data_IF_170016626982
#
_entry.id   IF_170016626982
#
_cell.length_a   1.000
_cell.length_b   1.000
_cell.length_c   1.000
_cell.angle_alpha   90.00
_cell.angle_beta   90.00
_cell.angle_gamma   90.00
#
_symmetry.space_group_name_H-M   'P 1'
#
loop_
_entity.id
_entity.type
_entity.pdbx_description
1 polymer ?
#
# COMPACT_ATOMS: atom_id res chain seq x y z
N UNK A 1 -25.74 32.01 -6.39
CA UNK A 1 -25.27 33.02 -5.32
C UNK A 1 -26.61 33.88 -4.59
N UNK A 2 -26.37 33.62 -3.37
CA UNK A 2 -27.33 34.46 -2.61
C UNK A 2 -26.36 35.54 -2.10
N UNK A 3 -26.77 37.10 -2.47
CA UNK A 3 -25.96 38.34 -2.85
C UNK A 3 -24.84 38.16 -1.21
N UNK A 4 -23.59 38.58 -1.40
CA UNK A 4 -23.24 39.50 -0.58
C UNK A 4 -21.93 38.64 0.01
N UNK A 5 -21.35 37.35 0.16
CA UNK A 5 -20.62 36.27 0.75
C UNK A 5 -19.65 36.02 0.16
N UNK A 6 -18.20 36.67 -0.14
CA UNK A 6 -17.15 35.94 -0.75
C UNK A 6 -16.85 34.97 -0.07
N UNK A 7 -16.41 33.53 -0.53
CA UNK A 7 -16.15 32.18 0.23
C UNK A 7 -14.52 32.55 0.71
N UNK A 8 -14.66 31.89 2.19
CA UNK A 8 -13.37 32.09 2.32
C UNK A 8 -12.82 30.42 2.50
N UNK A 9 -11.58 30.64 3.39
CA UNK A 9 -10.81 29.39 3.64
C UNK A 9 -11.80 28.39 4.33
N UNK A 10 -12.44 27.31 4.91
CA UNK A 10 -13.37 26.16 5.07
C UNK A 10 -14.90 26.55 5.18
N UNK A 11 -15.01 27.37 4.32
CA UNK A 11 -16.46 28.03 3.45
C UNK A 11 -17.01 26.73 2.91
N UNK A 12 -17.88 26.12 3.04
CA UNK A 12 -18.54 24.70 2.54
C UNK A 12 -20.22 25.29 1.34
N UNK A 13 -19.90 25.23 0.52
CA UNK A 13 -20.52 25.60 -0.97
C UNK A 13 -21.16 23.67 -1.23
N UNK A 14 -22.48 24.17 -1.52
CA UNK A 14 -22.92 23.47 -2.23
C UNK A 14 -23.28 23.69 -4.01
N UNK A 15 -22.64 23.02 -4.55
CA UNK A 15 -22.38 23.20 -6.35
C UNK A 15 -23.59 21.95 -7.16
N UNK A 16 -24.33 22.73 -7.99
CA UNK A 16 -25.03 21.79 -9.31
C UNK A 16 -24.32 22.42 -10.40
N UNK A 17 -24.10 21.09 -10.95
CA UNK A 17 -23.73 21.09 -12.11
C UNK A 17 -24.65 20.87 -13.08
N UNK A 18 -24.37 21.67 -14.30
CA UNK A 18 -25.07 21.75 -15.72
C UNK A 18 -24.84 20.25 -16.29
N UNK A 19 -25.83 19.02 -15.36
CA UNK A 19 -25.84 17.76 -16.20
C UNK A 19 -26.83 17.36 -16.19
N UNK A 20 -27.34 16.59 -17.24
CA UNK A 20 -28.75 16.12 -17.74
C UNK A 20 -28.58 14.81 -16.48
N UNK A 21 -30.02 15.41 -15.62
CA UNK A 21 -29.93 13.79 -14.71
C UNK A 21 -30.72 14.57 -13.33
N UNK A 22 -30.37 13.78 -12.57
CA UNK A 22 -31.72 13.96 -11.35
C UNK A 22 -30.16 15.45 -10.85
N UNK A 23 -31.77 16.14 -9.91
CA UNK A 23 -30.66 17.52 -9.59
C UNK A 23 -30.17 17.06 -8.07
N UNK A 24 -28.73 17.69 -7.86
CA UNK A 24 -27.98 16.81 -7.03
C UNK A 24 -27.09 17.70 -6.72
N UNK A 25 -26.86 18.58 -5.49
CA UNK A 25 -25.94 19.31 -5.26
C UNK A 25 -24.74 18.63 -4.52
N UNK A 26 -23.10 18.94 -4.97
CA UNK A 26 -22.45 18.04 -4.22
C UNK A 26 -21.73 19.11 -3.71
N UNK A 27 -21.44 18.94 -2.17
CA UNK A 27 -20.88 19.69 -1.42
C UNK A 27 -19.56 20.16 -1.92
N UNK A 28 -18.88 21.01 -1.31
CA UNK A 28 -17.39 21.17 -1.66
C UNK A 28 -17.20 21.80 -0.60
N UNK A 29 -15.64 21.86 0.30
CA UNK A 29 -14.96 23.04 0.92
C UNK A 29 -13.87 23.76 0.63
N UNK A 30 -13.69 25.20 0.46
CA UNK A 30 -12.83 25.92 0.31
C UNK A 30 -11.89 26.14 1.12
N UNK A 31 -10.52 25.20 0.53
CA UNK A 31 -9.31 25.17 1.06
C UNK A 31 -8.42 26.00 1.15
N UNK A 32 -8.42 27.12 -0.18
CA UNK A 32 -7.45 27.93 -1.08
C UNK A 32 -8.75 28.96 -1.88
N UNK A 33 -8.05 30.27 -1.99
CA UNK A 33 -8.66 31.00 -2.73
C UNK A 33 -7.92 31.89 -4.23
N UNK A 34 -7.91 31.42 -4.91
CA UNK A 34 -6.75 31.68 -6.46
C UNK A 34 -6.87 33.31 -6.12
N UNK A 35 -5.52 33.60 -6.23
CA UNK A 35 -5.37 35.21 -6.47
C UNK A 35 -6.09 35.69 -7.56
N UNK A 36 -6.33 36.82 -8.09
CA UNK A 36 -6.62 37.81 -9.17
C UNK A 36 -8.40 37.26 -9.30
N UNK A 37 -8.69 36.09 -9.24
CA UNK A 37 -9.67 36.10 -9.71
C UNK A 37 -11.08 35.67 -8.35
N UNK A 38 -11.97 35.78 -8.43
CA UNK A 38 -13.12 36.44 -7.79
C UNK A 38 -13.83 35.13 -7.54
N UNK A 39 -14.02 33.83 -7.86
CA UNK A 39 -14.75 32.98 -7.58
C UNK A 39 -13.96 31.87 -8.67
N UNK A 40 -12.77 31.88 -8.42
CA UNK A 40 -11.78 30.65 -8.15
C UNK A 40 -11.38 30.29 -7.02
N UNK A 41 -11.68 28.96 -6.69
CA UNK A 41 -10.94 28.43 -5.49
C UNK A 41 -10.56 27.10 -5.80
N UNK A 42 -9.74 26.66 -5.08
CA UNK A 42 -9.20 25.37 -4.39
C UNK A 42 -10.11 24.58 -3.40
N UNK A 43 -10.79 23.44 -3.94
CA UNK A 43 -11.91 22.46 -2.94
C UNK A 43 -11.25 21.10 -2.79
N UNK A 44 -12.27 21.01 -1.29
CA UNK A 44 -11.91 19.40 -1.19
C UNK A 44 -13.08 18.38 -1.45
N UNK A 45 -13.25 17.27 -2.26
CA UNK A 45 -14.67 17.33 -2.14
C UNK A 45 -14.96 16.19 -1.29
N UNK A 46 -16.17 15.02 -1.28
CA UNK A 46 -16.67 14.48 -0.63
C UNK A 46 -15.59 13.02 -0.62
N UNK A 47 -15.05 12.98 -1.76
CA UNK A 47 -14.21 11.45 -2.28
C UNK A 47 -12.59 11.99 -1.51
N UNK A 48 -12.70 13.24 -1.08
CA UNK A 48 -11.46 13.33 -0.64
C UNK A 48 -10.75 13.95 -2.21
N UNK A 49 -10.89 14.26 -3.42
CA UNK A 49 -10.16 14.65 -4.19
C UNK A 49 -9.68 16.43 -3.88
N UNK A 50 -8.88 17.40 -4.62
CA UNK A 50 -8.31 18.06 -4.04
C UNK A 50 -8.01 18.55 -5.30
N UNK A 51 -8.46 19.58 -5.94
CA UNK A 51 -8.58 20.46 -7.04
C UNK A 51 -9.01 22.20 -7.17
N UNK A 52 -8.60 22.52 -8.76
CA UNK A 52 -9.19 23.81 -8.53
C UNK A 52 -10.58 24.58 -9.00
N UNK A 53 -11.14 24.64 -8.61
CA UNK A 53 -12.67 24.50 -9.41
C UNK A 53 -13.21 26.79 -9.64
N UNK A 54 -13.44 27.00 -11.23
CA UNK A 54 -14.06 28.18 -11.08
C UNK A 54 -15.53 28.27 -12.07
N UNK A 55 -15.83 28.97 -10.53
CA UNK A 55 -17.01 29.84 -10.80
C UNK A 55 -17.88 31.03 -11.52
N UNK A 56 -16.69 31.08 -12.06
CA UNK A 56 -17.17 32.45 -13.06
C UNK A 56 -17.23 32.30 -14.37
N UNK A 57 -16.70 30.86 -14.70
CA UNK A 57 -17.56 30.27 -15.88
C UNK A 57 -18.93 29.52 -16.14
N UNK A 58 -20.20 30.00 -16.21
CA UNK A 58 -21.42 29.74 -16.10
C UNK A 58 -21.57 28.34 -17.00
N UNK A 59 -20.94 28.12 -18.05
CA UNK A 59 -21.44 26.81 -18.60
C UNK A 59 -21.73 25.54 -17.70
N UNK A 60 -20.67 25.06 -16.74
CA UNK A 60 -20.59 24.05 -16.02
C UNK A 60 -21.19 23.78 -14.56
N UNK A 61 -21.94 25.22 -14.32
CA UNK A 61 -22.94 25.51 -12.96
C UNK A 61 -24.27 25.72 -13.39
N UNK A 62 -25.49 25.56 -13.06
CA UNK A 62 -26.77 25.51 -12.64
C UNK A 62 -27.16 26.31 -11.64
N UNK A 63 -26.00 26.48 -10.20
CA UNK A 63 -26.45 26.97 -9.12
C UNK A 63 -24.89 26.61 -8.25
N UNK A 64 -24.71 27.94 -7.40
CA UNK A 64 -23.99 27.75 -6.26
C UNK A 64 -24.09 28.05 -4.93
N UNK A 65 -24.08 27.33 -4.04
CA UNK A 65 -24.85 27.83 -2.99
C UNK A 65 -23.91 28.08 -1.60
N UNK A 66 -23.97 29.13 -0.61
CA UNK A 66 -22.99 28.98 0.31
C UNK A 66 -23.64 28.71 1.62
N UNK A 67 -23.26 27.44 2.02
CA UNK A 67 -23.60 26.78 3.46
C UNK A 67 -23.69 27.40 4.61
N UNK A 68 -24.13 27.31 5.93
CA UNK A 68 -23.78 28.10 6.91
C UNK A 68 -22.67 27.07 7.68
N UNK A 69 -23.29 26.12 8.17
CA UNK A 69 -22.68 24.92 8.47
C UNK A 69 -22.55 23.49 7.75
N UNK A 70 -21.20 22.54 8.23
CA UNK A 70 -21.68 21.38 7.71
C UNK A 70 -23.30 20.92 7.91
N UNK A 71 -23.66 19.97 6.81
CA UNK A 71 -24.95 19.31 6.84
C UNK A 71 -26.56 20.13 6.94
N UNK A 72 -26.34 21.01 6.97
CA UNK A 72 -27.42 22.52 6.80
C UNK A 72 -27.57 21.65 5.45
N UNK A 73 -29.52 22.31 5.50
CA UNK A 73 -30.18 21.80 4.35
C UNK A 73 -31.14 23.08 4.30
N UNK A 74 -30.40 23.47 2.91
CA UNK A 74 -31.25 25.26 2.58
C UNK A 74 -32.80 24.85 2.50
N UNK A 75 -33.80 25.60 2.65
CA UNK A 75 -34.72 25.92 2.66
C UNK A 75 -35.97 25.33 1.35
N UNK A 76 -36.68 23.96 1.55
CA UNK A 76 -37.24 23.98 0.66
C UNK A 76 -36.45 22.42 0.19
N UNK A 77 -35.45 21.94 0.05
CA UNK A 77 -34.66 20.93 -0.37
C UNK A 77 -34.58 19.91 -0.07
N UNK A 78 -34.26 18.53 -0.11
CA UNK A 78 -34.45 17.62 0.10
C UNK A 78 -32.64 17.04 0.70
N UNK A 79 -32.62 16.27 1.74
CA UNK A 79 -31.57 15.67 2.21
C UNK A 79 -31.06 14.86 1.29
N UNK A 80 -31.84 14.11 0.34
CA UNK A 80 -31.92 12.91 -0.89
C UNK A 80 -31.01 13.80 -1.91
N UNK A 81 -30.82 15.46 -2.08
CA UNK A 81 -30.70 15.65 -3.52
C UNK A 81 -28.99 16.44 -3.17
N UNK A 82 -28.38 16.24 -2.15
CA UNK A 82 -27.24 16.15 -1.78
C UNK A 82 -25.80 15.32 -1.88
N UNK A 83 -24.65 15.13 -2.22
CA UNK A 83 -23.19 14.35 -2.07
C UNK A 83 -22.32 15.38 -0.98
N UNK A 84 -22.80 14.94 0.57
CA UNK A 84 -22.45 15.42 0.89
C UNK A 84 -21.02 14.65 1.56
N UNK A 85 -20.37 14.99 2.45
CA UNK A 85 -18.88 14.89 3.01
C UNK A 85 -19.97 13.27 3.94
N UNK A 86 -19.56 12.14 3.83
CA UNK A 86 -19.58 11.56 5.14
C UNK A 86 -19.50 11.66 6.59
N UNK A 87 -18.54 12.35 6.75
CA UNK A 87 -17.92 13.23 8.40
C UNK A 87 -17.53 14.29 8.56
N UNK A 88 -17.98 15.10 8.96
CA UNK A 88 -17.26 16.84 8.90
C UNK A 88 -15.69 16.25 9.11
N UNK A 89 -15.25 17.83 8.07
CA UNK A 89 -14.16 17.33 7.88
C UNK A 89 -13.21 18.21 9.14
N UNK A 90 -12.29 17.61 9.48
CA UNK A 90 -12.37 18.03 11.00
C UNK A 90 -11.17 19.57 10.52
N UNK A 91 -11.02 20.47 12.02
CA UNK A 91 -10.73 21.19 11.93
C UNK A 91 -8.93 21.17 11.26
N UNK A 92 -8.31 20.75 11.73
CA UNK A 92 -6.86 20.10 11.42
C UNK A 92 -6.75 19.91 10.13
N UNK A 93 -7.74 18.79 9.87
CA UNK A 93 -7.21 18.42 8.42
C UNK A 93 -7.28 19.57 7.31
N UNK A 94 -8.02 20.04 8.01
CA UNK A 94 -8.43 21.39 6.99
C UNK A 94 -7.46 22.52 6.87
N UNK A 95 -6.95 22.96 7.72
CA UNK A 95 -5.99 23.89 8.00
C UNK A 95 -4.96 23.08 6.99
N UNK A 96 -4.43 21.50 7.10
CA UNK A 96 -3.64 20.65 6.56
C UNK A 96 -3.52 20.84 4.53
N UNK A 97 -5.05 20.80 4.60
CA UNK A 97 -5.38 20.86 3.44
C UNK A 97 -5.39 22.46 2.60
N UNK A 98 -5.78 23.19 3.80
CA UNK A 98 -5.31 24.61 3.40
C UNK A 98 -3.97 25.45 2.92
N UNK A 99 -2.80 24.55 3.70
CA UNK A 99 -1.66 24.61 3.43
C UNK A 99 -1.55 24.01 1.95
N UNK A 100 -1.71 22.83 1.43
CA UNK A 100 -1.42 22.32 0.79
C UNK A 100 -2.05 23.21 -1.15
N UNK A 101 -3.12 23.41 -0.33
CA UNK A 101 -4.17 24.37 -1.59
C UNK A 101 -2.85 25.85 -2.05
N UNK A 102 -1.95 26.40 -0.62
CA UNK A 102 -1.61 27.50 -0.98
C UNK A 102 -0.58 27.00 -1.90
N UNK A 103 -0.04 26.05 -1.92
CA UNK A 103 1.26 25.55 -2.37
C UNK A 103 1.16 25.35 -4.16
N UNK A 104 -0.13 24.96 -4.00
CA UNK A 104 -0.56 24.53 -5.37
C UNK A 104 -0.87 25.42 -6.53
N UNK A 105 -1.51 26.29 -5.30
CA UNK A 105 -1.23 27.77 -6.28
C UNK A 105 -0.20 28.72 -6.64
N UNK A 106 0.67 28.65 -5.58
CA UNK A 106 1.95 29.04 -5.72
C UNK A 106 2.81 28.84 -6.55
N UNK A 107 2.65 27.18 -7.03
CA UNK A 107 3.33 26.47 -7.83
C UNK A 107 2.61 26.31 -9.33
N UNK A 108 1.83 26.50 -9.55
CA UNK A 108 0.74 26.50 -11.07
C UNK A 108 0.98 28.01 -11.98
N UNK A 109 1.55 28.26 -12.67
CA UNK A 109 1.67 29.55 -13.26
C UNK A 109 0.43 30.20 -13.65
N UNK A 110 -1.04 29.16 -14.25
CA UNK A 110 -1.82 29.43 -14.51
C UNK A 110 -3.23 30.25 -12.88
N UNK A 111 -2.50 29.41 -11.72
CA UNK A 111 -3.45 30.14 -11.14
C UNK A 111 -2.78 31.05 -9.90
N UNK A 112 -1.19 31.36 -10.41
CA UNK A 112 -0.01 32.33 -9.39
C UNK A 112 -0.46 33.78 -10.11
N UNK A 113 -1.57 33.70 -11.00
CA UNK A 113 -1.61 35.17 -11.49
C UNK A 113 -0.63 35.82 -12.12
N UNK A 114 0.47 35.23 -12.58
CA UNK A 114 1.56 35.09 -13.51
C UNK A 114 1.59 36.11 -14.68
N UNK A 115 1.67 37.46 -15.12
CA UNK A 115 1.22 37.86 -16.07
C UNK A 115 1.38 36.94 -17.78
N UNK A 116 1.38 36.10 -18.16
CA UNK A 116 1.59 35.90 -19.47
C UNK A 116 1.77 36.55 -20.40
N UNK A 117 3.17 36.99 -21.20
CA UNK A 117 3.67 37.50 -22.10
C UNK A 117 2.76 36.80 -23.46
N UNK A 118 1.88 38.47 -23.82
CA UNK A 118 1.53 38.16 -25.04
C UNK A 118 2.53 38.55 -25.76
N UNK A 119 3.07 37.27 -26.62
CA UNK A 119 4.06 37.49 -28.06
C UNK A 119 3.53 37.08 -29.27
N UNK A 120 2.77 38.58 -29.91
CA UNK A 120 2.90 38.08 -31.48
C UNK A 120 3.66 37.64 -31.97
N UNK A 121 3.43 36.91 -33.28
CA UNK A 121 3.96 36.52 -34.25
C UNK A 121 5.19 36.84 -34.99
N UNK A 122 5.80 35.85 -35.21
CA UNK A 122 6.94 35.63 -36.40
C UNK A 122 8.11 36.04 -36.51
N UNK A 123 9.08 35.18 -36.59
CA UNK A 123 10.01 35.59 -37.56
C UNK A 123 11.53 35.14 -37.14
N UNK A 124 11.78 34.10 -37.21
CA UNK A 124 13.69 33.79 -37.99
C UNK A 124 14.95 34.23 -37.00
N UNK A 125 15.84 33.56 -36.66
CA UNK A 125 16.96 33.53 -36.69
C UNK A 125 17.66 32.54 -35.40
N UNK A 126 18.31 31.74 -35.25
CA UNK A 126 19.48 31.33 -34.06
C UNK A 126 20.77 32.05 -34.71
N UNK A 127 21.66 31.80 -34.06
CA UNK A 127 21.91 31.27 -32.25
C UNK A 127 22.86 31.97 -31.93
N UNK A 128 22.75 31.84 -30.22
CA UNK A 128 23.90 31.86 -29.49
C UNK A 128 23.72 31.43 -27.87
N UNK A 129 24.42 30.11 -27.62
CA UNK A 129 25.04 29.54 -26.08
C UNK A 129 25.43 31.10 -25.34
N UNK A 130 25.07 30.94 -24.39
CA UNK A 130 26.00 32.00 -23.50
C UNK A 130 26.43 30.83 -21.99
N UNK A 131 27.94 30.62 -22.41
CA UNK A 131 28.61 29.80 -21.48
C UNK A 131 28.57 30.84 -20.27
N UNK A 132 29.06 30.19 -19.09
CA UNK A 132 29.07 30.88 -17.65
C UNK A 132 30.43 29.83 -17.13
N UNK A 133 31.60 30.52 -16.53
CA UNK A 133 32.65 29.76 -16.49
C UNK A 133 32.62 29.35 -14.72
N UNK A 134 32.97 28.05 -14.67
CA UNK A 134 33.00 27.38 -13.89
C UNK A 134 34.24 27.48 -12.60
N UNK A 135 34.31 28.24 -11.37
CA UNK A 135 35.29 28.19 -10.64
C UNK A 135 35.69 26.79 -9.94
N UNK A 136 36.62 26.33 -10.21
CA UNK A 136 37.66 24.87 -9.67
C UNK A 136 38.03 25.34 -8.20
N UNK A 137 37.57 24.09 -7.44
CA UNK A 137 38.11 24.47 -5.73
C UNK A 137 39.43 23.99 -5.78
N UNK A 138 40.55 24.46 -5.31
CA UNK A 138 41.89 24.07 -4.98
C UNK A 138 41.93 23.14 -3.91
N UNK A 139 43.17 22.03 -4.25
CA UNK A 139 43.37 21.14 -3.15
C UNK A 139 44.13 21.83 -2.24
N UNK A 140 44.42 21.65 -0.99
CA UNK A 140 45.63 21.37 -0.25
C UNK A 140 46.24 20.07 -0.08
N UNK A 141 47.80 19.89 -0.33
CA UNK A 141 48.62 19.05 -0.58
C UNK A 141 49.24 18.71 0.96
N UNK A 142 49.38 17.06 1.02
CA UNK A 142 49.84 16.38 1.62
C UNK A 142 50.94 16.52 1.77
N UNK A 143 51.09 16.21 3.55
CA UNK A 143 52.56 15.82 3.82
C UNK A 143 52.57 16.23 5.42
N UNK A 144 53.44 15.14 5.85
CA UNK A 144 53.94 15.02 6.87
C UNK A 144 53.58 14.34 8.63
N UNK A 145 54.26 13.28 8.92
CA UNK A 145 54.10 12.41 10.23
C UNK A 145 54.81 13.00 10.61
N UNK A 146 54.50 12.94 12.68
CA UNK A 146 56.04 13.09 13.29
C UNK A 146 55.71 13.27 14.40
N UNK A 147 55.08 12.33 15.84
CA UNK A 147 55.70 12.25 16.84
C UNK A 147 54.93 13.18 18.25
N UNK A 148 54.65 11.51 19.06
CA UNK A 148 54.77 12.11 19.99
C UNK A 148 54.39 12.86 21.69
N UNK A 149 53.40 12.19 22.05
CA UNK A 149 53.71 12.23 23.80
C UNK A 149 53.33 13.41 25.06
N UNK A 150 52.45 13.20 25.95
CA UNK A 150 52.42 13.69 27.51
C UNK A 150 51.56 15.28 27.54
N UNK A 151 50.63 15.15 28.44
CA UNK A 151 50.63 15.34 29.90
C UNK A 151 49.98 17.29 29.96
N UNK A 152 48.90 16.29 30.57
CA UNK A 152 48.30 17.35 32.00
C UNK A 152 48.16 18.61 31.90
N UNK A 153 47.02 18.92 32.13
CA UNK A 153 46.31 19.66 33.53
C UNK A 153 46.19 20.94 33.96
N UNK A 154 45.51 21.83 33.97
CA UNK A 154 45.60 23.16 34.79
C UNK A 154 44.46 24.45 34.40
N UNK A 155 43.22 24.30 35.41
CA UNK A 155 42.50 25.38 35.76
C UNK A 155 43.45 26.70 35.53
N UNK A 156 42.33 27.66 35.20
CA UNK A 156 42.86 29.18 35.58
C UNK A 156 40.92 29.81 34.92
N UNK A 157 40.48 29.88 35.94
CA UNK A 157 39.45 31.01 36.59
C UNK A 157 39.38 32.34 36.58
N UNK A 158 38.71 32.61 35.84
CA UNK A 158 38.81 34.22 36.05
C UNK A 158 37.22 35.00 36.23
N UNK A 159 36.71 35.31 36.73
CA UNK A 159 35.65 35.89 37.23
C UNK A 159 35.46 37.46 36.56
N UNK A 160 33.96 37.60 35.54
CA UNK A 160 33.85 39.03 35.57
C UNK A 160 32.17 39.22 36.08
N UNK A 161 31.61 40.46 36.67
CA UNK A 161 30.37 40.68 37.00
C UNK A 161 29.41 40.68 35.93
N UNK A 162 28.58 40.26 36.76
CA UNK A 162 26.75 41.02 37.17
C UNK A 162 26.12 41.77 35.73
N UNK A 163 25.57 41.41 34.84
CA UNK A 163 23.95 41.63 34.70
C UNK A 163 22.99 41.02 34.81
N UNK A 164 21.87 41.88 35.44
CA UNK A 164 20.64 40.90 36.19
C UNK A 164 19.65 40.56 34.65
N UNK A 165 19.44 39.47 34.94
CA UNK A 165 17.90 38.74 34.58
C UNK A 165 17.49 39.09 32.97
N UNK A 166 17.44 37.99 32.11
CA UNK A 166 16.65 37.09 31.61
C UNK A 166 15.76 36.18 31.89
N UNK A 167 14.96 35.54 32.11
CA UNK A 167 14.59 34.53 32.80
C UNK A 167 14.30 33.86 31.57
N UNK A 168 15.41 32.49 32.33
CA UNK A 168 15.43 31.43 31.20
C UNK A 168 14.15 30.53 31.34
N UNK A 169 13.77 30.79 30.28
CA UNK A 169 12.11 29.60 29.62
C UNK A 169 12.75 28.25 30.23
N UNK A 170 11.92 27.13 30.90
CA UNK A 170 12.67 26.15 30.90
C UNK A 170 12.97 25.31 30.00
N UNK A 171 14.15 24.64 29.74
CA UNK A 171 14.50 24.36 29.02
C UNK A 171 13.43 22.95 29.24
N UNK A 172 12.53 22.77 27.73
CA UNK A 172 11.80 21.74 27.36
C UNK A 172 12.57 20.08 27.56
N UNK A 173 11.96 19.17 29.19
CA UNK A 173 12.82 17.81 28.87
C UNK A 173 12.79 17.54 27.46
N UNK A 174 14.09 16.81 27.59
CA UNK A 174 15.04 16.51 26.54
C UNK A 174 13.85 15.27 25.82
N UNK A 175 13.07 15.75 24.85
CA UNK A 175 12.28 14.31 24.21
C UNK A 175 12.92 13.39 23.53
N UNK A 176 12.86 12.22 24.39
CA UNK A 176 12.85 10.98 23.91
C UNK A 176 12.71 10.50 22.61
N UNK A 177 13.52 10.92 21.66
CA UNK A 177 13.03 9.99 20.08
C UNK A 177 14.16 10.21 19.34
N UNK A 178 14.01 10.24 17.81
CA UNK A 178 15.14 10.34 17.11
C UNK A 178 14.42 11.25 15.92
N UNK A 179 14.59 11.95 15.57
CA UNK A 179 14.40 12.81 13.98
C UNK A 179 14.42 12.26 12.97
N UNK A 180 13.12 12.00 11.97
CA UNK A 180 12.68 10.99 11.22
C UNK A 180 12.02 12.07 10.32
N UNK A 181 12.84 11.67 9.24
CA UNK A 181 12.00 11.79 7.68
C UNK A 181 10.90 11.49 7.49
N UNK A 182 9.79 12.68 7.34
CA UNK A 182 8.91 12.58 7.59
C UNK A 182 7.45 12.73 5.84
N UNK A 183 8.23 13.22 5.45
CA UNK A 183 7.76 12.79 3.90
C UNK A 183 8.53 12.55 3.18
N UNK A 184 8.57 11.47 2.25
CA UNK A 184 9.61 11.60 1.13
C UNK A 184 9.67 11.94 0.36
N UNK A 185 11.13 12.62 0.26
CA UNK A 185 11.55 13.52 -0.78
C UNK A 185 13.46 13.08 -1.39
N UNK A 186 13.20 13.28 -2.86
CA UNK A 186 14.57 13.12 -3.39
C UNK A 186 15.34 12.36 -2.57
N UNK A 187 15.69 11.43 -2.55
CA UNK A 187 17.03 10.68 -1.90
C UNK A 187 16.81 10.18 -0.49
N UNK A 188 15.63 10.56 -0.04
CA UNK A 188 15.33 10.51 1.34
C UNK A 188 13.83 9.42 1.75
N UNK A 189 13.85 8.26 2.40
CA UNK A 189 12.86 7.63 2.55
C UNK A 189 12.16 8.05 4.30
N UNK A 190 10.95 8.03 4.19
CA UNK A 190 10.06 8.13 5.28
C UNK A 190 10.88 7.20 6.46
N UNK A 191 10.72 7.72 7.49
CA UNK A 191 11.77 7.15 8.47
C UNK A 191 13.43 6.79 8.89
N UNK A 192 13.54 8.02 7.63
CA UNK A 192 15.31 8.23 7.89
C UNK A 192 15.85 8.94 8.74
N UNK A 193 16.80 8.66 9.32
CA UNK A 193 17.39 9.26 10.16
C UNK A 193 17.70 10.60 10.30
N UNK A 194 17.51 11.73 10.79
CA UNK A 194 17.75 12.33 10.59
C UNK A 194 19.35 13.36 11.63
N UNK A 195 20.07 13.30 11.15
CA UNK A 195 20.84 14.20 12.49
C UNK A 195 20.37 15.34 13.20
N UNK A 196 21.00 15.15 14.37
CA UNK A 196 19.99 16.39 15.65
C UNK A 196 20.48 17.90 14.74
N UNK A 197 21.67 17.97 14.73
CA UNK A 197 22.55 18.98 14.19
C UNK A 197 22.06 19.35 13.19
N UNK A 198 21.13 18.86 11.63
CA UNK A 198 20.73 19.66 10.94
C UNK A 198 19.54 19.95 11.44
N UNK A 199 18.66 20.09 12.54
CA UNK A 199 17.34 20.05 12.80
C UNK A 199 17.43 22.07 13.04
N UNK A 200 16.98 22.78 13.03
CA UNK A 200 16.27 23.71 13.42
C UNK A 200 16.09 23.98 14.90
N UNK A 201 16.47 24.41 15.76
CA UNK A 201 15.94 25.17 17.13
C UNK A 201 14.45 25.21 17.37
N UNK A 202 14.13 25.14 18.21
CA UNK A 202 12.32 24.98 18.26
C UNK A 202 11.77 24.27 19.38
N UNK A 203 10.45 24.59 19.21
CA UNK A 203 9.71 23.82 20.29
C UNK A 203 8.81 23.16 19.72
N UNK A 204 8.41 21.81 20.02
CA UNK A 204 7.85 21.16 19.13
C UNK A 204 8.44 19.40 18.72
N UNK A 205 7.37 18.51 17.79
CA UNK A 205 7.61 16.82 17.42
C UNK A 205 7.89 17.42 15.93
N UNK A 206 7.08 18.61 14.84
CA UNK A 206 7.29 18.73 13.86
C UNK A 206 7.91 19.81 13.62
N UNK A 207 8.82 19.34 12.54
CA UNK A 207 9.84 20.71 11.69
C UNK A 207 10.35 20.57 10.20
N UNK A 208 10.83 21.47 9.87
CA UNK A 208 11.76 21.34 8.37
C UNK A 208 13.18 21.39 8.53
N UNK A 209 13.74 20.83 8.33
CA UNK A 209 15.17 20.52 8.02
C UNK A 209 15.32 20.40 6.65
N UNK A 210 16.62 21.15 6.48
CA UNK A 210 17.69 20.91 5.18
C UNK A 210 18.47 19.92 5.20
N UNK A 211 18.20 18.72 4.69
CA UNK A 211 18.85 17.58 4.39
C UNK A 211 19.18 17.59 2.82
N UNK A 212 20.60 17.58 2.57
CA UNK A 212 21.02 17.21 1.09
C UNK A 212 20.56 18.41 0.27
N UNK A 213 20.44 19.82 1.20
CA UNK A 213 20.37 20.87 0.28
C UNK A 213 19.01 20.80 -0.05
N UNK A 214 17.62 19.81 0.50
CA UNK A 214 16.34 20.01 -0.11
C UNK A 214 15.71 20.77 1.79
N UNK A 215 14.42 21.07 1.65
CA UNK A 215 13.69 21.67 2.71
C UNK A 215 12.79 20.41 2.89
N UNK A 216 13.32 19.41 3.60
CA UNK A 216 12.64 17.90 3.71
C UNK A 216 11.67 18.64 5.46
N UNK A 217 10.60 17.75 5.58
CA UNK A 217 10.09 17.91 6.55
C UNK A 217 10.19 16.37 7.77
N UNK A 218 9.99 16.67 8.76
CA UNK A 218 10.88 16.10 9.90
C UNK A 218 9.92 15.96 11.04
N UNK A 219 9.67 14.90 11.90
CA UNK A 219 8.96 14.43 13.10
C UNK A 219 10.32 13.84 13.66
N UNK A 220 9.57 14.01 15.45
CA UNK A 220 11.12 13.18 16.13
C UNK A 220 9.47 12.21 16.44
N UNK A 221 10.28 11.22 16.55
CA UNK A 221 9.53 9.55 16.31
C UNK A 221 10.19 8.80 17.61
N UNK A 222 9.66 8.22 18.52
CA UNK A 222 9.96 7.35 19.49
C UNK A 222 10.77 6.40 18.97
N UNK A 223 11.71 5.42 19.34
CA UNK A 223 11.90 4.32 18.46
C UNK A 223 11.37 2.98 18.58
N UNK A 224 10.55 3.04 19.75
CA UNK A 224 9.24 1.73 19.87
C UNK A 224 7.97 2.09 18.89
N UNK A 225 7.73 3.13 18.62
CA UNK A 225 6.72 3.99 18.03
C UNK A 225 7.04 3.79 16.11
N UNK A 226 8.01 3.69 15.84
CA UNK A 226 8.85 4.13 14.44
C UNK A 226 7.70 3.18 13.40
N UNK A 227 8.07 1.71 13.70
CA UNK A 227 6.32 1.56 12.58
C UNK A 227 4.80 1.64 12.60
N UNK A 228 4.49 1.95 13.90
CA UNK A 228 3.17 2.19 13.86
C UNK A 228 3.02 4.08 13.18
N UNK A 229 4.19 4.51 13.42
CA UNK A 229 4.59 5.84 12.71
C UNK A 229 4.39 5.74 11.25
N UNK A 230 5.37 5.10 10.56
CA UNK A 230 5.39 5.07 9.26
C UNK A 230 4.39 4.37 8.71
N UNK A 231 3.20 3.39 9.25
CA UNK A 231 2.37 3.18 8.73
C UNK A 231 1.22 3.78 8.20
N UNK A 232 0.92 5.10 9.37
CA UNK A 232 0.15 5.87 9.85
C UNK A 232 0.19 7.18 8.25
N UNK A 233 1.63 7.16 7.89
CA UNK A 233 2.06 8.24 7.00
C UNK A 233 1.88 7.94 5.38
N UNK A 234 2.36 6.53 5.49
CA UNK A 234 1.93 5.84 4.09
C UNK A 234 1.28 4.62 3.82
N UNK A 235 -0.32 4.71 4.55
CA UNK A 235 -1.04 3.71 4.59
C UNK A 235 -0.89 3.42 3.30
N UNK A 236 0.25 2.02 3.01
CA UNK A 236 0.37 0.96 2.42
C UNK A 236 -1.54 0.25 1.93
N UNK A 237 -1.47 0.31 0.34
CA UNK A 237 -2.49 -0.89 0.18
C UNK A 237 -2.24 -2.04 1.14
N UNK A 238 -2.86 -2.98 1.72
CA UNK A 238 -2.50 -3.89 2.58
C UNK A 238 -2.16 -5.10 1.63
N UNK A 239 -2.76 -4.67 0.48
CA UNK A 239 -2.10 -5.92 -0.75
C UNK A 239 -0.52 -5.32 -1.45
N UNK A 240 0.02 -4.88 -0.69
CA UNK A 240 1.83 -4.07 -1.03
C UNK A 240 2.03 -4.55 0.51
N UNK A 241 3.76 -5.11 0.05
CA UNK A 241 4.72 -4.79 0.88
C UNK A 241 5.66 -3.75 0.93
N UNK A 242 6.27 -3.35 2.43
CA UNK A 242 7.10 -2.15 2.34
C UNK A 242 7.96 -2.45 0.93
N UNK A 243 8.28 -1.25 0.26
CA UNK A 243 9.45 -1.40 -0.85
C UNK A 243 10.71 -1.67 -0.18
N UNK A 244 11.58 -2.44 -0.59
CA UNK A 244 12.71 -2.54 0.41
C UNK A 244 14.09 -2.16 -1.78
N UNK A 245 14.79 -1.63 -1.01
CA UNK A 245 15.41 -1.33 -2.62
C UNK A 245 17.17 -2.05 -2.10
N UNK A 246 17.99 -2.82 -2.71
CA UNK A 246 19.26 -3.50 -1.95
C UNK A 246 20.19 -3.56 -3.34
N UNK A 247 21.34 -2.81 -2.85
CA UNK A 247 22.47 -2.07 -4.12
C UNK A 247 21.48 -1.38 -5.00
N UNK A 248 20.83 -0.74 -5.14
CA UNK A 248 20.50 0.56 -5.49
C UNK A 248 19.04 -0.27 -6.83
N UNK A 249 18.72 -1.17 -6.42
CA UNK A 249 17.05 -2.05 -7.48
C UNK A 249 15.97 -2.70 -6.34
N UNK A 250 15.06 -2.90 -6.82
CA UNK A 250 13.65 -3.25 -6.13
C UNK A 250 14.93 -4.65 -5.81
N UNK A 251 14.64 -5.38 -4.72
CA UNK A 251 14.59 -6.45 -4.30
C UNK A 251 14.48 -6.58 -2.87
N UNK A 252 14.07 -8.00 -2.62
CA UNK A 252 13.68 -8.63 -1.22
C UNK A 252 13.92 -9.91 -0.99
N UNK A 253 14.48 -10.35 0.01
CA UNK A 253 14.99 -12.10 -0.10
C UNK A 253 13.67 -12.61 0.15
N UNK A 254 13.41 -13.99 -0.64
CA UNK A 254 12.32 -14.47 -0.13
C UNK A 254 11.77 -14.91 0.98
N UNK A 255 12.95 -14.84 1.63
CA UNK A 255 12.91 -15.39 3.17
C UNK A 255 12.07 -14.38 4.37
N UNK A 256 12.50 -13.34 4.21
CA UNK A 256 12.19 -11.91 4.38
C UNK A 256 10.51 -11.67 3.66
N UNK A 257 10.72 -11.61 2.72
CA UNK A 257 9.20 -11.79 2.14
C UNK A 257 8.13 -12.23 2.67
N UNK A 258 8.33 -13.85 2.86
CA UNK A 258 7.56 -14.24 3.44
C UNK A 258 7.17 -13.92 4.94
N UNK A 259 8.04 -14.17 6.01
CA UNK A 259 8.16 -13.20 7.03
C UNK A 259 7.51 -12.50 7.61
N UNK A 260 7.34 -11.07 6.68
CA UNK A 260 6.99 -10.12 6.44
C UNK A 260 5.43 -10.33 6.61
N UNK A 261 4.69 -11.21 5.48
CA UNK A 261 3.26 -11.51 5.12
C UNK A 261 2.32 -11.01 6.20
N UNK A 262 1.25 -10.31 6.30
CA UNK A 262 0.21 -10.46 6.53
C UNK A 262 -1.44 -10.86 6.12
N UNK A 263 -1.96 -11.58 6.74
CA UNK A 263 -2.92 -11.84 6.03
C UNK A 263 -4.26 -10.85 6.92
N UNK A 264 -4.86 -10.12 6.03
CA UNK A 264 -5.58 -9.22 6.66
C UNK A 264 -7.15 -9.66 6.04
N UNK A 265 -8.22 -9.29 6.68
CA UNK A 265 -9.69 -10.14 6.82
C UNK A 265 -10.60 -8.96 5.61
N UNK A 266 -10.87 -9.84 4.63
CA UNK A 266 -11.48 -8.85 3.36
C UNK A 266 -13.04 -9.55 3.48
N UNK A 267 -14.24 -8.50 3.90
CA UNK A 267 -15.48 -9.06 4.13
C UNK A 267 -15.65 -9.10 2.22
N UNK A 268 -15.73 -8.63 1.19
CA UNK A 268 -15.73 -8.79 0.04
C UNK A 268 -14.68 -10.08 -1.17
N UNK A 269 -13.89 -10.52 -0.16
CA UNK A 269 -12.82 -11.36 -0.91
C UNK A 269 -13.77 -12.62 -2.13
N UNK A 270 -13.26 -12.76 -3.07
CA UNK A 270 -13.91 -13.02 -4.49
C UNK A 270 -14.22 -14.40 -4.59
N UNK A 271 -13.42 -14.94 -3.48
CA UNK A 271 -13.47 -16.86 -3.82
C UNK A 271 -13.76 -17.42 -2.56
N UNK A 272 -14.34 -18.45 -2.55
CA UNK A 272 -15.24 -19.32 -1.35
C UNK A 272 -13.95 -20.13 -1.00
N UNK A 273 -14.01 -20.66 0.36
CA UNK A 273 -13.54 -22.03 1.16
C UNK A 273 -12.43 -20.53 1.59
N UNK A 274 -11.36 -21.56 2.12
CA UNK A 274 -10.45 -20.75 3.07
C UNK A 274 -9.01 -20.26 2.06
N UNK A 275 -8.97 -19.04 2.72
CA UNK A 275 -7.49 -18.90 1.96
C UNK A 275 -6.36 -19.41 2.24
N UNK A 276 -5.55 -19.75 1.44
CA UNK A 276 -4.33 -20.89 1.32
C UNK A 276 -3.26 -20.25 1.15
N UNK A 277 -3.24 -19.01 0.27
CA UNK A 277 -2.08 -18.29 -0.27
C UNK A 277 -0.97 -18.44 1.03
N UNK A 278 -1.18 -18.12 2.35
CA UNK A 278 -0.16 -17.66 3.76
C UNK A 278 0.24 -19.28 4.31
N UNK A 279 -0.96 -20.11 3.77
CA UNK A 279 -0.03 -21.28 3.85
C UNK A 279 0.90 -22.07 3.19
N UNK A 280 0.79 -21.48 1.52
CA UNK A 280 1.66 -22.50 0.44
C UNK A 280 2.81 -21.66 0.70
N UNK A 281 2.51 -20.41 1.02
CA UNK A 281 3.94 -19.38 1.40
C UNK A 281 4.88 -19.98 2.11
N UNK A 282 4.32 -20.37 3.48
CA UNK A 282 4.98 -20.74 4.55
C UNK A 282 5.34 -22.44 4.19
N UNK A 283 4.77 -22.82 3.47
CA UNK A 283 5.32 -24.22 2.96
C UNK A 283 6.21 -24.43 2.22
N UNK A 284 6.67 -23.53 1.05
CA UNK A 284 7.53 -23.15 0.62
C UNK A 284 8.62 -22.49 1.46
N UNK A 285 8.72 -21.73 2.52
CA UNK A 285 9.68 -21.31 3.22
C UNK A 285 10.35 -21.80 3.62
N UNK A 286 9.61 -22.99 4.09
CA UNK A 286 10.35 -24.28 5.26
C UNK A 286 11.33 -25.27 4.18
N UNK A 287 11.58 -24.91 2.95
CA UNK A 287 12.27 -25.95 1.90
C UNK A 287 13.59 -24.24 1.50
N UNK A 288 14.21 -24.88 1.03
CA UNK A 288 15.60 -24.38 1.04
C UNK A 288 15.48 -24.05 -0.73
N UNK A 289 15.79 -22.45 -0.71
CA UNK A 289 15.28 -21.93 -2.05
C UNK A 289 14.29 -21.46 -2.67
N UNK A 290 12.96 -21.34 -1.98
CA UNK A 290 11.79 -21.13 -1.64
C UNK A 290 10.90 -21.26 -3.14
N UNK A 291 10.69 -20.42 -3.77
CA UNK A 291 9.06 -20.99 -4.82
C UNK A 291 10.30 -21.34 -6.04
N UNK A 292 11.20 -20.94 -6.55
CA UNK A 292 12.43 -21.64 -7.40
C UNK A 292 12.73 -23.11 -7.45
N UNK A 293 13.14 -23.24 -6.24
CA UNK A 293 13.48 -24.39 -6.00
C UNK A 293 12.46 -25.54 -5.92
N UNK A 294 11.40 -25.16 -5.33
CA UNK A 294 10.24 -26.02 -5.19
C UNK A 294 9.80 -27.01 -6.46
N UNK A 295 10.05 -25.81 -7.67
CA UNK A 295 9.02 -26.49 -9.01
C UNK A 295 10.47 -27.62 -9.12
N UNK A 296 11.90 -27.75 -8.98
CA UNK A 296 12.54 -28.62 -8.98
C UNK A 296 12.71 -30.32 -8.05
N UNK A 297 12.62 -29.97 -6.71
CA UNK A 297 11.98 -30.78 -5.85
C UNK A 297 10.65 -31.46 -6.04
N UNK A 298 9.77 -30.70 -6.51
CA UNK A 298 8.64 -31.27 -6.35
C UNK A 298 9.07 -32.50 -8.05
N UNK A 299 9.18 -31.54 -8.94
CA UNK A 299 9.33 -32.97 -9.95
C UNK A 299 10.36 -33.67 -9.74
N UNK A 300 11.29 -33.89 -8.93
CA UNK A 300 12.32 -34.90 -8.26
C UNK A 300 11.47 -35.72 -7.56
N UNK A 301 10.92 -35.35 -6.57
CA UNK A 301 10.33 -36.19 -5.49
C UNK A 301 8.88 -37.07 -6.13
N UNK A 302 8.26 -36.26 -7.47
CA UNK A 302 7.03 -37.12 -8.19
C UNK A 302 7.50 -37.73 -9.27
N UNK A 303 8.73 -37.68 -9.80
CA UNK A 303 9.22 -38.51 -11.32
C UNK A 303 8.66 -37.86 -12.49
N UNK A 304 7.81 -37.08 -12.42
CA UNK A 304 6.82 -36.26 -13.17
C UNK A 304 8.16 -35.79 -14.42
N UNK A 305 7.70 -35.65 -15.79
CA UNK A 305 8.65 -35.92 -16.86
C UNK A 305 8.10 -34.01 -17.39
N UNK A 306 9.17 -33.37 -18.27
CA UNK A 306 8.34 -32.10 -18.84
C UNK A 306 6.93 -31.91 -19.14
N UNK A 307 6.63 -32.86 -20.06
CA UNK A 307 6.07 -32.91 -20.99
C UNK A 307 4.50 -33.57 -20.12
N UNK A 308 4.37 -33.48 -18.85
CA UNK A 308 3.53 -34.11 -18.29
C UNK A 308 2.53 -32.95 -17.84
N UNK A 309 1.13 -32.75 -18.00
CA UNK A 309 0.13 -32.28 -17.57
C UNK A 309 0.32 -31.06 -16.33
N UNK A 310 0.25 -29.84 -16.71
CA UNK A 310 0.19 -28.59 -15.57
C UNK A 310 2.28 -28.46 -15.32
N UNK A 311 3.17 -29.54 -15.58
CA UNK A 311 4.50 -29.38 -15.16
C UNK A 311 5.38 -27.94 -15.79
N UNK A 312 4.71 -27.47 -16.94
CA UNK A 312 5.19 -26.59 -17.27
C UNK A 312 4.63 -25.34 -16.83
N UNK A 313 2.84 -25.10 -16.11
CA UNK A 313 2.30 -24.14 -16.57
C UNK A 313 2.68 -24.28 -14.48
N UNK A 314 3.48 -25.34 -13.40
CA UNK A 314 3.57 -24.66 -12.31
C UNK A 314 4.75 -24.09 -11.99
N UNK A 315 5.66 -24.47 -13.26
CA UNK A 315 7.10 -23.67 -13.24
C UNK A 315 6.37 -22.40 -13.37
N UNK A 316 6.27 -22.03 -14.17
CA UNK A 316 5.89 -20.08 -14.84
C UNK A 316 5.24 -19.68 -13.81
N UNK A 317 3.91 -20.40 -13.04
CA UNK A 317 3.14 -19.78 -11.58
C UNK A 317 4.06 -19.45 -10.46
N UNK A 318 4.95 -20.54 -10.54
CA UNK A 318 6.42 -20.34 -9.28
C UNK A 318 6.62 -19.33 -9.64
N UNK A 319 7.52 -18.69 -11.21
CA UNK A 319 8.43 -18.05 -10.90
C UNK A 319 7.66 -16.44 -11.07
N UNK A 320 6.07 -16.26 -11.28
CA UNK A 320 5.78 -15.40 -11.16
C UNK A 320 5.26 -15.08 -9.58
N UNK A 321 5.54 -16.16 -8.55
CA UNK A 321 5.21 -15.90 -7.13
C UNK A 321 6.51 -15.21 -6.40
N UNK A 322 7.61 -15.64 -7.07
CA UNK A 322 8.87 -15.73 -6.85
C UNK A 322 8.71 -13.66 -7.12
N UNK A 323 8.94 -13.91 -8.15
CA UNK A 323 8.94 -12.25 -9.10
C UNK A 323 7.52 -10.96 -8.02
N UNK A 324 6.64 -11.68 -7.83
CA UNK A 324 5.51 -11.11 -7.33
C UNK A 324 6.19 -10.51 -5.44
N UNK A 325 6.87 -11.46 -4.95
CA UNK A 325 7.04 -11.48 -3.84
C UNK A 325 8.72 -10.90 -3.28
N UNK A 326 9.50 -10.71 -4.14
CA UNK A 326 11.04 -10.04 -4.32
C UNK A 326 10.91 -8.87 -4.77
N UNK A 327 10.63 -8.77 -6.20
CA UNK A 327 10.88 -8.14 -7.23
C UNK A 327 9.49 -6.61 -7.05
N UNK A 328 8.77 -6.91 -6.89
CA UNK A 328 7.03 -6.42 -7.02
C UNK A 328 6.58 -6.42 -5.39
N UNK A 329 7.12 -6.99 -4.34
CA UNK A 329 7.30 -6.97 -3.24
C UNK A 329 5.62 -6.78 -2.77
N UNK A 330 4.70 -7.42 -3.00
CA UNK A 330 3.36 -7.45 -3.10
C UNK A 330 2.85 -8.67 -1.56
N UNK A 331 1.93 -7.94 -1.00
CA UNK A 331 1.59 -8.99 -0.26
C UNK A 331 0.60 -9.72 -0.61
N UNK A 332 1.03 -11.03 -0.75
CA UNK A 332 0.14 -12.52 -1.41
C UNK A 332 -0.55 -12.67 -0.77
N UNK A 333 -0.85 -13.07 0.17
CA UNK A 333 -1.64 -13.49 1.25
C UNK A 333 -3.08 -12.81 1.27
N UNK A 334 -3.21 -11.23 0.69
CA UNK A 334 -4.39 -10.37 0.40
C UNK A 334 -4.57 -10.68 -0.72
N UNK A 335 -3.60 -10.75 -1.79
CA UNK A 335 -4.13 -10.82 -3.38
C UNK A 335 -5.40 -12.16 -3.69
N UNK A 336 -6.18 -12.12 -4.31
CA UNK A 336 -6.85 -12.52 -4.98
C UNK A 336 -6.83 -13.33 -6.00
N UNK A 337 -6.05 -12.69 -7.25
CA UNK A 337 -5.30 -13.34 -8.06
C UNK A 337 -4.40 -14.00 -7.84
N UNK A 338 -3.51 -14.05 -6.39
CA UNK A 338 -2.60 -14.83 -6.29
C UNK A 338 -3.09 -15.99 -5.49
N UNK A 339 -4.13 -15.97 -4.96
CA UNK A 339 -5.18 -17.27 -4.11
C UNK A 339 -5.36 -17.69 -5.58
N UNK A 340 -5.89 -17.34 -6.81
CA UNK A 340 -6.16 -18.61 -7.44
C UNK A 340 -4.60 -19.36 -8.26
N UNK A 341 -3.75 -18.21 -7.95
CA UNK A 341 -2.31 -19.47 -8.32
C UNK A 341 -2.25 -20.25 -7.52
N UNK A 342 -2.07 -20.01 -6.29
CA UNK A 342 -1.69 -21.06 -5.52
C UNK A 342 -2.93 -22.61 -5.07
N UNK A 343 -4.25 -21.88 -5.60
CA UNK A 343 -4.86 -22.93 -5.52
C UNK A 343 -4.90 -23.65 -6.92
N UNK A 344 -4.63 -23.46 -8.05
CA UNK A 344 -4.23 -23.86 -9.41
C UNK A 344 -2.66 -24.79 -9.15
N UNK A 345 -1.47 -24.07 -8.37
CA UNK A 345 -0.20 -25.22 -8.30
C UNK A 345 -0.88 -26.40 -7.16
N UNK A 346 -2.06 -26.23 -5.86
CA UNK A 346 -2.10 -27.69 -5.37
C UNK A 346 -2.70 -28.29 -5.72
N UNK A 347 -4.05 -27.74 -6.97
CA UNK A 347 -4.46 -28.47 -7.96
C UNK A 347 -3.50 -29.64 -9.02
N UNK A 348 -2.64 -28.92 -9.34
CA UNK A 348 -1.21 -29.61 -10.35
C UNK A 348 -0.67 -30.62 -9.56
N UNK A 349 0.01 -30.16 -8.06
CA UNK A 349 0.46 -30.92 -6.95
C UNK A 349 -0.61 -32.43 -6.80
N UNK A 350 -1.73 -32.24 -6.49
CA UNK A 350 -2.75 -32.73 -5.85
C UNK A 350 -3.44 -33.98 -6.98
N UNK A 351 -2.90 -33.61 -8.20
CA UNK A 351 -3.44 -34.88 -9.39
C UNK A 351 -1.77 -35.59 -9.47
N UNK A 352 -0.54 -35.25 -9.14
CA UNK A 352 0.45 -36.35 -8.73
C UNK A 352 0.44 -36.99 -7.18
N UNK A 353 -0.37 -36.27 -6.55
CA UNK A 353 -0.40 -37.13 -4.46
C UNK A 353 -0.16 -38.21 -4.62
N UNK A 354 -0.94 -39.21 -5.76
CA UNK A 354 -0.78 -40.66 -5.63
C UNK A 354 0.36 -41.16 -6.26
N UNK A 355 0.72 -40.35 -7.19
CA UNK A 355 1.65 -40.88 -8.23
C UNK A 355 3.57 -40.84 -7.12
N UNK A 356 3.27 -39.97 -6.05
CA UNK A 356 4.13 -39.45 -5.20
C UNK A 356 4.07 -40.23 -3.93
N UNK A 357 3.07 -40.86 -3.62
CA UNK A 357 2.85 -41.62 -2.43
C UNK A 357 3.11 -43.22 -3.27
N UNK A 358 2.89 -43.92 -3.47
CA UNK A 358 3.09 -44.63 -4.47
C UNK A 358 4.59 -45.21 -4.69
N UNK A 359 5.22 -43.89 -5.28
CA UNK A 359 6.95 -44.13 -5.54
C UNK A 359 7.65 -44.34 -3.88
N UNK A 360 7.21 -43.67 -2.61
CA UNK A 360 7.51 -43.55 -1.66
C UNK A 360 7.74 -44.86 -1.38
N UNK A 361 6.28 -45.30 -1.36
CA UNK A 361 5.91 -47.04 -0.75
C UNK A 361 6.73 -47.75 -1.59
N UNK A 362 7.26 -48.06 -2.45
CA UNK A 362 7.99 -48.56 -3.59
C UNK A 362 9.07 -48.76 -2.87
N UNK A 363 10.08 -47.76 -2.77
CA UNK A 363 11.43 -47.46 -2.41
C UNK A 363 12.14 -48.13 -1.10
N UNK A 364 10.80 -47.87 0.20
CA UNK A 364 11.09 -47.98 1.23
C UNK A 364 10.69 -50.19 1.37
N UNK A 365 10.07 -50.57 0.33
CA UNK A 365 9.67 -51.75 0.11
C UNK A 365 11.50 -52.79 -0.15
N UNK A 366 12.55 -51.98 -0.78
CA UNK A 366 13.70 -52.67 -1.20
C UNK A 366 14.59 -52.87 -0.16
N UNK A 367 14.49 -52.65 1.58
CA UNK A 367 15.12 -52.77 2.65
C UNK A 367 14.39 -52.53 3.92
N UNK A 368 14.29 -53.25 4.48
CA UNK A 368 13.63 -53.27 6.21
C UNK A 368 11.99 -53.62 5.77
N UNK A 369 11.45 -53.52 6.95
CA UNK A 369 10.00 -53.92 7.63
C UNK A 369 8.91 -53.19 6.88
N UNK A 370 8.22 -54.20 6.25
CA UNK A 370 7.23 -53.27 5.34
C UNK A 370 6.37 -52.46 6.17
N UNK A 371 6.41 -51.10 6.69
CA UNK A 371 5.59 -50.54 6.81
C UNK A 371 5.60 -49.48 5.76
N UNK A 372 4.14 -48.70 5.44
CA UNK A 372 3.59 -48.11 4.62
C UNK A 372 3.78 -46.99 5.02
N UNK A 373 4.11 -45.69 4.32
CA UNK A 373 4.21 -43.65 4.62
C UNK A 373 3.44 -44.06 5.95
N UNK A 374 2.12 -44.14 5.80
CA UNK A 374 1.10 -43.65 6.94
C UNK A 374 1.33 -44.51 7.99
N UNK A 375 1.62 -45.36 7.88
CA UNK A 375 2.12 -46.67 9.51
C UNK A 375 2.94 -45.76 9.87
N UNK A 376 4.20 -45.46 9.36
CA UNK A 376 5.63 -44.48 9.77
C UNK A 376 5.50 -43.23 10.12
N UNK A 377 4.30 -42.38 9.79
CA UNK A 377 3.75 -41.66 10.09
C UNK A 377 2.70 -41.25 11.24
N UNK A 378 2.37 -42.60 11.58
CA UNK A 378 1.39 -42.62 12.55
C UNK A 378 2.33 -43.03 13.71
N UNK A 379 3.21 -43.36 13.78
CA UNK A 379 4.12 -43.93 14.76
C UNK A 379 5.11 -42.68 15.03
N UNK A 380 4.93 -42.16 14.08
CA UNK A 380 6.39 -40.50 14.28
C UNK A 380 5.48 -39.63 15.22
N UNK A 381 4.08 -39.59 14.53
CA UNK A 381 3.35 -38.12 15.38
C UNK A 381 3.44 -37.48 14.17
N UNK A 382 4.46 -37.31 13.00
CA UNK A 382 4.30 -36.54 12.17
C UNK A 382 3.71 -36.81 11.03
N UNK A 383 2.94 -36.22 10.52
CA UNK A 383 3.07 -36.30 9.11
C UNK A 383 3.18 -35.54 8.38
N UNK A 384 4.17 -36.48 7.92
CA UNK A 384 4.90 -36.14 6.54
C UNK A 384 4.66 -35.99 4.94
N UNK A 385 3.29 -35.37 4.86
CA UNK A 385 3.15 -35.41 2.85
C UNK A 385 4.11 -34.09 2.79
N UNK A 386 5.34 -34.10 2.93
CA UNK A 386 6.21 -32.65 2.85
C UNK A 386 6.50 -32.86 0.94
N UNK A 387 5.94 -33.66 0.46
CA UNK A 387 5.97 -34.23 -0.67
C UNK A 387 5.12 -32.70 -1.71
N UNK A 388 3.85 -32.62 -1.20
CA UNK A 388 3.01 -32.05 -1.71
C UNK A 388 2.56 -30.39 -1.21
N UNK A 389 2.67 -29.70 -1.69
CA UNK A 389 1.96 -28.37 -1.60
C UNK A 389 0.38 -28.55 -1.62
N UNK A 390 -0.62 -29.00 -0.43
CA UNK A 390 -2.16 -28.62 -0.22
C UNK A 390 -2.27 -28.32 1.26
N UNK A 391 -3.07 -27.18 1.02
CA UNK A 391 -3.72 -26.81 2.60
C UNK A 391 -4.71 -28.13 2.73
N UNK A 392 -4.13 -28.47 4.07
CA UNK A 392 -5.12 -29.15 4.75
C UNK A 392 -6.87 -28.82 4.91
N UNK A 393 -6.99 -27.20 5.25
CA UNK A 393 -8.60 -26.57 5.22
C UNK A 393 -9.13 -26.58 3.67
N UNK A 394 -8.29 -26.36 2.96
CA UNK A 394 -8.53 -26.45 1.25
C UNK A 394 -9.38 -27.96 0.93
N UNK A 395 -8.23 -28.76 1.57
CA UNK A 395 -8.41 -29.98 1.41
C UNK A 395 -9.95 -30.35 1.86
N UNK A 396 -9.97 -30.00 2.96
CA UNK A 396 -11.62 -30.57 3.87
C UNK A 396 -12.53 -29.93 3.03
N UNK A 397 -12.32 -28.54 2.83
CA UNK A 397 -13.20 -27.87 2.16
C UNK A 397 -13.95 -28.35 0.72
N UNK A 398 -12.74 -28.95 0.11
CA UNK A 398 -13.16 -29.33 -1.13
C UNK A 398 -13.89 -30.80 -0.93
N UNK A 399 -13.54 -31.65 0.22
CA UNK A 399 -14.14 -32.95 0.11
C UNK A 399 -15.31 -32.83 0.75
N UNK A 400 -15.74 -31.57 1.57
CA UNK A 400 -17.10 -31.84 2.02
C UNK A 400 -18.01 -31.49 0.56
N UNK A 401 -17.78 -29.87 -0.45
CA UNK A 401 -18.89 -29.76 -1.78
C UNK A 401 -18.65 -30.87 -2.83
N UNK A 402 -17.50 -31.59 -2.69
CA UNK A 402 -17.59 -32.44 -3.62
C UNK A 402 -18.58 -33.66 -2.93
N UNK A 403 -18.64 -33.87 -1.33
CA UNK A 403 -20.15 -35.22 -1.03
C UNK A 403 -21.54 -34.37 -0.96
N UNK A 404 -21.01 -32.73 -0.81
CA UNK A 404 -22.76 -32.15 -1.18
C UNK A 404 -23.11 -32.43 -2.54
N UNK A 405 -22.20 -32.58 -3.47
CA UNK A 405 -22.50 -32.79 -5.16
C UNK A 405 -23.05 -33.73 -5.81
N UNK A 406 -22.32 -34.68 -4.61
CA UNK A 406 -22.41 -36.27 -5.15
C UNK A 406 -23.59 -36.67 -4.37
N UNK A 407 -24.14 -36.14 -3.00
CA UNK A 407 -26.03 -36.30 -2.39
C UNK A 407 -26.50 -35.64 -3.27
N UNK A 408 -26.47 -34.63 -3.87
CA UNK A 408 -27.89 -33.67 -4.77
C UNK A 408 -27.84 -34.48 -6.43
N UNK A 409 -26.67 -34.66 -6.77
CA UNK A 409 -26.72 -35.99 -7.67
C UNK A 409 -27.64 -36.73 -7.61
N UNK A 410 -27.67 -37.57 -6.49
CA UNK A 410 -28.14 -38.78 -6.33
C UNK A 410 -29.63 -38.26 -5.91
N UNK A 411 -29.82 -37.31 -5.42
CA UNK A 411 -31.30 -37.05 -5.01
C UNK A 411 -31.79 -36.74 -6.21
N UNK A 412 -31.16 -36.25 -7.13
CA UNK A 412 -31.55 -35.32 -8.56
C UNK A 412 -32.38 -36.84 -9.44
N UNK A 413 -31.16 -37.93 -9.74
CA UNK A 413 -31.43 -38.89 -9.98
C UNK A 413 -32.80 -40.09 -9.43
N UNK A 414 -33.03 -40.31 -8.28
CA UNK A 414 -33.71 -40.83 -7.38
C UNK A 414 -35.44 -40.06 -7.55
N UNK A 415 -35.62 -38.37 -7.76
CA UNK A 415 -36.63 -37.63 -8.30
C UNK A 415 -36.57 -37.97 -9.49
N UNK A 416 -36.03 -38.43 -10.49
CA UNK A 416 -36.26 -38.24 -11.72
C UNK A 416 -36.99 -39.75 -11.96
N UNK A 417 -36.32 -40.75 -10.92
CA UNK A 417 -37.07 -42.44 -11.38
C UNK A 417 -38.22 -42.19 -10.47
N UNK A 418 -38.76 -41.32 -9.66
CA UNK A 418 -40.09 -41.89 -8.79
C UNK A 418 -40.92 -41.28 -9.96
N UNK A 419 -40.51 -39.50 -10.16
CA UNK A 419 -41.46 -38.97 -11.43
C UNK A 419 -41.76 -40.36 -12.76
N UNK A 420 -40.72 -40.94 -13.06
CA UNK A 420 -40.78 -41.65 -13.89
C UNK A 420 -41.93 -42.95 -13.41
N UNK A 421 -41.51 -43.15 -12.33
CA UNK A 421 -42.53 -44.12 -11.77
C UNK A 421 -44.28 -43.91 -11.60
N UNK A 422 -44.81 -42.85 -11.47
CA UNK A 422 -45.89 -42.30 -11.13
C UNK A 422 -46.16 -41.72 -12.18
N UNK A 423 -45.67 -41.73 -13.58
CA UNK A 423 -46.40 -41.51 -14.90
C UNK A 423 -46.56 -42.84 -15.35
N UNK A 424 -45.89 -43.81 -15.07
CA UNK A 424 -46.04 -45.35 -15.66
C UNK A 424 -47.70 -45.27 -15.01
N UNK A 425 -47.36 -45.80 -13.25
CA UNK A 425 -48.37 -46.16 -12.27
C UNK A 425 -49.95 -45.29 -13.21
N UNK A 426 -49.68 -44.23 -13.20
CA UNK A 426 -50.98 -43.02 -13.81
C UNK A 426 -51.81 -43.44 -15.58
N UNK A 427 -50.77 -44.47 -16.31
CA UNK A 427 -50.84 -45.33 -17.23
C UNK A 427 -51.84 -46.53 -17.10
N UNK A 428 -51.49 -47.04 -15.98
CA UNK A 428 -51.82 -48.88 -15.42
C UNK A 428 -53.23 -47.77 -14.87
N UNK A 429 -53.46 -47.05 -14.54
CA UNK A 429 -54.97 -46.68 -14.09
C UNK A 429 -55.79 -46.36 -14.88
N UNK A 430 -55.55 -46.04 -15.87
CA UNK A 430 -56.02 -46.01 -16.80
C UNK A 430 -56.69 -46.79 -17.73
N UNK A 431 -55.72 -47.89 -18.11
CA UNK A 431 -56.17 -48.97 -18.73
C UNK A 431 -57.29 -50.25 -18.16
#
# INVERSE_FOLDING_TARGET
MAAGVDPVVGTILAVRYNVAGRVLYHERVVTGKVPNKRLHYMILTPDGEHYDEDYEDSQDFDDVLVLRAPGELPAGMLEASFYRFPVPVAAGALAFRAGQAQVAIANDPRLAGAMVPVGGGGGGGGPAAVHLPLAAPAQPAAGGAGGAVLGMAGVGAAVNAGVPAAAAVPAAAPLLGQWRVAAAEAGLEVGDLVPAALVPAGTGIKRIAMVNGNETFIELVQDDNLNGWIDKRLPLDVRIQRIKVRHGARCREWREAVEDLREETFADFPLSGPRTSGFCLRYLNRQPGGAADRHILWRQGSKVNPSDWGVSEHETLLEAVKLASSYDQLELTNLACFEIVFRRLQTIEYCYQDRSRELNNTQHQKWGPKLTLEEQSAFMGVTRNEMVMIDPQLLSHIKTHVKEDAELAKNLRLARDERAAAFKNKKNEKE
#
